data_IF_769968993156
#
_entry.id   IF_769968993156
#
_cell.length_a   1.000
_cell.length_b   1.000
_cell.length_c   1.000
_cell.angle_alpha   90.00
_cell.angle_beta   90.00
_cell.angle_gamma   90.00
#
_symmetry.space_group_name_H-M   'P 1'
#
loop_
_entity.id
_entity.type
_entity.pdbx_description
1 polymer ?
#
# COMPACT_ATOMS: atom_id res chain seq x y z
N UNK A 1 -6.15 1.58 9.54
CA UNK A 1 -6.21 2.50 10.48
C UNK A 1 -5.46 2.49 11.41
N UNK A 2 -5.17 3.81 12.29
CA UNK A 2 -4.34 4.03 13.77
C UNK A 2 -6.04 3.32 14.57
N UNK A 3 -5.56 3.29 15.92
CA UNK A 3 -6.56 2.89 17.14
C UNK A 3 -8.03 2.21 16.61
N UNK A 4 -8.04 1.47 15.72
CA UNK A 4 -9.03 0.82 15.41
C UNK A 4 -10.49 1.96 14.65
N UNK A 5 -9.91 3.17 14.24
CA UNK A 5 -10.81 4.20 13.70
C UNK A 5 -10.88 3.90 11.95
N UNK A 6 -11.28 4.40 11.36
CA UNK A 6 -11.49 4.31 10.00
C UNK A 6 -9.97 4.93 9.31
N UNK A 7 -9.43 4.24 8.01
CA UNK A 7 -8.80 4.78 7.04
C UNK A 7 -8.52 5.93 7.47
N UNK A 8 -9.64 6.60 7.10
CA UNK A 8 -10.03 7.82 6.14
C UNK A 8 -9.54 9.11 7.40
N UNK A 9 -9.36 8.58 8.62
CA UNK A 9 -9.16 9.11 10.12
C UNK A 9 -7.87 8.93 10.45
N UNK A 10 -7.07 8.65 9.46
CA UNK A 10 -5.35 8.25 9.82
C UNK A 10 -4.73 9.12 8.09
N UNK A 11 -4.22 9.94 8.42
CA UNK A 11 -2.97 10.93 7.49
C UNK A 11 -2.50 10.04 7.09
N UNK A 12 -1.92 10.03 5.83
CA UNK A 12 -1.09 10.01 5.34
C UNK A 12 -0.24 10.26 4.45
N UNK A 13 1.21 10.81 4.78
CA UNK A 13 1.89 11.70 3.97
C UNK A 13 3.14 11.22 3.74
N UNK A 14 3.61 11.55 2.16
CA UNK A 14 5.21 10.77 1.72
C UNK A 14 6.02 12.26 1.53
N UNK A 15 6.89 11.74 2.32
CA UNK A 15 8.04 13.25 2.31
C UNK A 15 7.37 14.69 2.71
N UNK A 16 6.64 14.50 3.89
CA UNK A 16 5.19 15.30 4.33
C UNK A 16 4.94 16.24 3.69
N UNK A 17 4.13 15.44 2.58
CA UNK A 17 3.08 16.25 1.77
C UNK A 17 1.95 15.27 1.69
N UNK A 18 0.98 15.52 1.70
CA UNK A 18 -0.86 14.50 1.94
C UNK A 18 -0.58 13.93 0.51
N UNK A 19 -0.76 12.53 0.93
CA UNK A 19 -1.20 11.71 -0.29
C UNK A 19 -2.47 11.77 -0.75
N UNK A 20 -2.84 11.92 -1.94
CA UNK A 20 -4.31 11.75 -2.40
C UNK A 20 -5.06 10.10 -1.80
N UNK A 21 -5.95 10.39 -2.17
CA UNK A 21 -7.02 9.34 -1.45
C UNK A 21 -7.15 8.56 -2.66
N UNK A 22 -7.34 7.21 -2.30
CA UNK A 22 -7.37 6.23 -3.86
C UNK A 22 -9.03 6.34 -4.03
N UNK A 23 -9.20 5.72 -5.37
CA UNK A 23 -10.36 5.69 -5.89
C UNK A 23 -11.18 4.40 -5.10
N UNK A 24 -10.80 3.74 -4.59
CA UNK A 24 -11.75 2.55 -3.39
C UNK A 24 -12.36 3.16 -2.36
N UNK A 25 -13.69 3.39 -2.49
CA UNK A 25 -14.64 3.41 -1.54
C UNK A 25 -14.83 1.81 -0.74
N UNK A 26 -14.58 1.59 0.62
CA UNK A 26 -14.49 0.73 1.65
C UNK A 26 -16.46 0.65 1.39
N UNK A 27 -17.11 -0.72 1.37
CA UNK A 27 -17.96 -0.93 1.32
C UNK A 27 -17.90 -2.25 2.30
N UNK A 28 -18.34 -1.72 3.81
CA UNK A 28 -18.68 -3.25 4.45
C UNK A 28 -20.14 -2.79 4.77
N UNK A 29 -21.20 -4.13 5.26
CA UNK A 29 -22.33 -4.26 5.99
C UNK A 29 -22.32 -4.00 7.22
N UNK A 30 -21.99 -2.33 7.76
CA UNK A 30 -22.56 -1.29 9.10
C UNK A 30 -20.57 -1.61 9.77
N UNK A 31 -19.90 -1.34 9.19
CA UNK A 31 -18.37 -1.59 9.74
C UNK A 31 -18.61 0.48 10.12
N UNK A 32 -17.13 0.45 11.41
CA UNK A 32 -17.06 1.81 11.67
C UNK A 32 -16.36 2.19 10.30
N UNK A 33 -15.56 1.34 9.45
CA UNK A 33 -14.91 1.98 7.99
C UNK A 33 -15.94 1.96 6.74
N UNK A 34 -17.19 1.91 6.83
CA UNK A 34 -18.35 2.00 5.66
C UNK A 34 -18.41 3.48 5.02
N UNK A 35 -18.39 3.62 3.68
CA UNK A 35 -17.87 4.68 3.05
C UNK A 35 -17.00 5.58 3.37
N UNK A 36 -15.79 5.32 4.05
CA UNK A 36 -14.45 5.49 4.16
C UNK A 36 -13.65 4.94 3.03
N UNK A 37 -12.47 6.31 2.78
CA UNK A 37 -11.95 6.48 1.93
C UNK A 37 -10.25 6.55 1.97
N UNK A 38 -9.59 5.70 2.07
CA UNK A 38 -8.11 5.92 2.91
C UNK A 38 -7.26 6.25 1.35
N UNK A 39 -5.88 6.54 1.27
CA UNK A 39 -4.95 6.62 0.71
C UNK A 39 -4.59 4.93 -0.21
N UNK A 40 -4.29 4.62 -0.93
CA UNK A 40 -3.94 3.44 -1.15
C UNK A 40 -2.07 3.80 -1.55
N UNK A 41 -1.73 3.21 -0.06
CA UNK A 41 0.02 3.04 0.21
C UNK A 41 0.60 1.30 -0.37
N UNK A 42 -0.46 0.87 -0.86
CA UNK A 42 0.05 -0.72 -1.18
C UNK A 42 0.99 -0.39 -3.09
N UNK A 43 0.67 1.05 -3.60
CA UNK A 43 1.89 1.35 -4.36
C UNK A 43 2.79 1.67 -4.23
N UNK A 44 3.53 1.91 -3.19
CA UNK A 44 5.00 2.49 -2.78
C UNK A 44 5.65 1.25 -2.59
N UNK A 45 6.81 0.57 -2.82
CA UNK A 45 7.50 -0.30 -2.97
C UNK A 45 8.21 0.02 -0.93
N UNK A 46 8.13 -1.10 -0.47
CA UNK A 46 9.06 -1.12 0.46
C UNK A 46 10.32 -0.45 0.89
N UNK A 47 11.25 -0.87 -0.77
CA UNK A 47 12.46 -0.46 -0.79
C UNK A 47 13.00 0.90 -0.98
N UNK A 48 12.03 1.41 -1.43
CA UNK A 48 11.28 2.93 -1.89
C UNK A 48 11.75 3.91 -0.38
N UNK A 49 11.75 3.45 0.63
CA UNK A 49 11.16 4.10 1.96
C UNK A 49 12.44 4.26 2.68
N UNK A 50 12.89 5.29 3.26
CA UNK A 50 14.14 5.26 4.19
C UNK A 50 13.18 5.30 5.55
N UNK A 51 12.31 5.62 6.02
CA UNK A 51 12.37 5.24 7.08
C UNK A 51 10.32 5.69 7.11
N UNK A 52 9.41 5.50 8.47
CA UNK A 52 8.40 5.71 8.37
C UNK A 52 8.24 6.31 9.85
N UNK A 53 7.68 7.51 9.87
CA UNK A 53 7.09 7.98 11.04
C UNK A 53 5.48 7.83 11.73
N UNK A 54 5.40 8.21 12.68
CA UNK A 54 4.36 7.83 13.22
C UNK A 54 4.26 8.72 14.56
N UNK A 55 3.12 9.62 14.04
CA UNK A 55 2.26 10.54 15.33
C UNK A 55 1.04 9.84 15.61
N UNK A 56 1.19 9.62 17.41
CA UNK A 56 -0.44 8.83 17.87
C UNK A 56 -0.91 9.80 18.00
N UNK A 57 -0.35 10.91 18.77
CA UNK A 57 -1.24 11.85 19.26
C UNK A 57 -1.18 13.42 19.21
N UNK A 58 -2.32 14.21 19.40
CA UNK A 58 -2.31 15.65 19.20
C UNK A 58 -2.17 16.29 17.70
N UNK A 59 -2.21 15.04 16.89
CA UNK A 59 -2.15 15.28 15.08
C UNK A 59 -2.69 15.87 14.51
N UNK A 60 -4.57 16.31 14.93
CA UNK A 60 -5.51 16.84 14.55
C UNK A 60 -5.30 18.30 14.76
N UNK A 61 -4.82 18.87 15.75
CA UNK A 61 -4.34 19.82 16.14
C UNK A 61 -3.51 20.99 14.89
N UNK A 62 -2.82 19.89 14.00
CA UNK A 62 -1.33 20.79 13.01
C UNK A 62 -2.19 20.44 11.89
N UNK A 63 -2.80 19.00 11.65
CA UNK A 63 -2.90 18.29 10.49
C UNK A 63 -4.06 18.49 10.31
N UNK A 64 -5.27 18.43 10.94
CA UNK A 64 -6.91 18.55 10.91
C UNK A 64 -7.42 17.58 10.91
N UNK A 65 -8.38 17.64 10.43
CA UNK A 65 -9.64 16.39 10.91
C UNK A 65 -9.64 14.93 10.50
N UNK A 66 -8.90 15.20 8.90
CA UNK A 66 -8.23 13.88 9.13
C UNK A 66 -7.17 13.34 9.78
N UNK A 67 -6.46 13.73 10.98
CA UNK A 67 -5.27 13.25 11.36
C UNK A 67 -5.97 12.35 12.58
N UNK A 68 -7.64 12.67 13.32
CA UNK A 68 -7.87 12.20 14.24
C UNK A 68 -7.31 10.84 15.18
N UNK A 69 -6.79 10.20 13.94
CA UNK A 69 -6.44 8.63 14.82
C UNK A 69 -5.22 8.62 14.71
N UNK A 70 -4.29 9.75 14.06
CA UNK A 70 -2.64 9.80 14.41
C UNK A 70 -2.40 10.16 12.71
N UNK A 71 -0.75 10.73 12.43
CA UNK A 71 -0.09 10.88 11.17
C UNK A 71 0.43 9.57 10.82
N UNK A 72 0.72 9.08 9.67
CA UNK A 72 2.06 8.04 9.04
C UNK A 72 2.58 9.15 8.11
N UNK A 73 4.10 9.25 8.31
CA UNK A 73 4.70 10.09 6.88
C UNK A 73 5.77 9.23 6.40
N UNK A 74 5.73 8.68 5.05
CA UNK A 74 6.26 7.72 4.62
C UNK A 74 7.96 9.12 3.87
N UNK A 75 8.77 8.74 4.71
CA UNK A 75 10.19 9.33 3.77
C UNK A 75 10.53 8.44 3.09
N UNK A 76 10.78 8.91 1.78
CA UNK A 76 11.46 8.53 0.36
C UNK A 76 13.14 8.19 0.74
N UNK A 77 13.75 7.55 0.08
CA UNK A 77 14.91 7.32 -0.33
C UNK A 77 15.50 8.46 -1.04
N UNK A 78 16.56 9.40 -0.70
CA UNK A 78 17.44 10.46 -0.78
C UNK A 78 18.75 10.30 -1.49
N UNK A 79 19.55 9.30 -0.94
CA UNK A 79 20.45 8.48 -1.55
C UNK A 79 20.81 9.45 -2.78
N UNK A 80 21.71 9.92 -3.41
CA UNK A 80 22.57 10.31 -4.91
C UNK A 80 23.64 9.54 -5.11
N UNK A 81 23.69 8.55 -4.90
CA UNK A 81 24.70 6.96 -5.32
C UNK A 81 24.57 5.69 -4.53
N UNK A 82 24.86 4.90 -5.46
CA UNK A 82 24.66 2.99 -4.59
C UNK A 82 23.20 2.42 -5.29
N UNK A 83 23.11 1.63 -4.69
CA UNK A 83 21.66 1.05 -4.76
C UNK A 83 21.71 -0.83 -4.05
N UNK A 84 20.62 -1.06 -4.15
CA UNK A 84 20.20 -2.00 -3.75
C UNK A 84 19.16 -3.24 -4.39
N UNK A 85 19.32 -4.80 -4.50
CA UNK A 85 18.32 -4.93 -4.90
C UNK A 85 18.11 -6.00 -3.78
N UNK A 86 16.62 -7.12 -3.87
CA UNK A 86 15.93 -7.53 -2.99
C UNK A 86 14.84 -8.57 -3.69
N UNK A 87 15.07 -9.83 -3.15
CA UNK A 87 14.31 -10.88 -3.63
C UNK A 87 13.56 -11.04 -2.55
N UNK A 88 11.80 -11.06 -2.43
CA UNK A 88 11.62 -11.87 -2.01
C UNK A 88 10.74 -12.68 -1.60
N UNK A 89 10.39 -14.51 -1.63
CA UNK A 89 9.67 -15.18 -1.78
C UNK A 89 9.09 -15.86 -0.68
N UNK A 90 7.49 -16.51 -0.78
CA UNK A 90 7.26 -16.89 0.66
C UNK A 90 5.90 -17.66 0.11
N UNK A 91 5.53 -18.57 1.07
CA UNK A 91 4.41 -19.39 0.72
C UNK A 91 3.40 -19.07 2.48
N UNK A 92 2.49 -19.45 2.67
CA UNK A 92 2.03 -19.78 3.66
C UNK A 92 1.87 -21.18 3.71
N UNK A 93 1.69 -20.79 5.38
CA UNK A 93 1.56 -22.41 5.71
C UNK A 93 0.73 -23.73 5.24
N UNK A 94 -0.37 -23.40 4.91
CA UNK A 94 -1.61 -24.18 4.05
C UNK A 94 -0.81 -24.51 2.77
N UNK A 95 -0.02 -23.90 2.09
CA UNK A 95 0.45 -24.17 1.38
C UNK A 95 -0.14 -23.90 -0.56
N UNK A 96 -0.56 -22.27 0.60
CA UNK A 96 -1.28 -21.87 -0.86
C UNK A 96 -0.91 -20.20 -0.92
N UNK A 97 -0.93 -19.03 -1.75
CA UNK A 97 -0.16 -17.80 -1.63
C UNK A 97 1.04 -17.49 -2.00
N UNK A 98 1.80 -18.69 -2.56
CA UNK A 98 2.93 -18.48 -3.12
C UNK A 98 3.60 -16.44 -3.87
N UNK A 99 4.48 -16.42 -3.55
CA UNK A 99 4.75 -15.26 -4.09
C UNK A 99 6.01 -15.06 -4.24
N UNK A 100 6.57 -14.27 -5.32
CA UNK A 100 7.26 -13.80 -5.36
C UNK A 100 7.74 -12.27 -6.24
N UNK A 101 8.71 -11.86 -5.60
CA UNK A 101 8.67 -9.94 -5.91
C UNK A 101 10.00 -9.61 -5.83
N UNK A 102 10.66 -9.32 -6.41
CA UNK A 102 12.20 -8.42 -6.93
C UNK A 102 11.69 -7.07 -7.39
N UNK A 103 12.48 -6.25 -6.30
CA UNK A 103 12.93 -4.93 -6.35
C UNK A 103 14.18 -4.36 -6.44
N UNK A 104 14.38 -3.18 -6.78
CA UNK A 104 15.61 -2.75 -6.98
C UNK A 104 15.63 -0.93 -6.34
N UNK A 105 16.60 -0.45 -5.93
CA UNK A 105 16.94 1.01 -5.13
C UNK A 105 17.54 1.27 -6.21
N UNK A 106 18.16 2.51 -6.56
CA UNK A 106 19.13 3.42 -7.42
C UNK A 106 19.56 4.68 -6.89
N UNK A 107 20.51 5.12 -6.30
CA UNK A 107 20.80 6.82 -6.53
C UNK A 107 21.66 7.33 -7.13
N UNK A 108 21.49 7.91 -7.85
CA UNK A 108 22.38 8.92 -8.93
C UNK A 108 22.38 10.70 -8.86
N UNK A 109 23.29 11.30 -8.69
CA UNK A 109 23.55 12.56 -8.73
C UNK A 109 22.53 13.17 -9.71
N UNK A 110 21.84 14.05 -9.13
CA UNK A 110 21.23 15.47 -10.26
C UNK A 110 22.35 17.07 -9.74
N UNK A 111 23.08 16.55 -11.32
CA UNK A 111 23.92 17.95 -11.32
C UNK A 111 25.28 18.06 -9.83
N UNK A 112 25.64 19.12 -9.32
CA UNK A 112 26.28 18.93 -8.17
C UNK A 112 25.52 18.97 -6.79
N UNK A 113 24.44 19.43 -6.78
CA UNK A 113 23.64 19.37 -5.06
C UNK A 113 22.32 18.79 -5.21
N UNK A 114 22.11 17.80 -5.88
CA UNK A 114 20.64 16.93 -6.09
C UNK A 114 20.74 15.76 -6.05
N UNK A 115 19.61 15.12 -6.09
CA UNK A 115 19.58 13.74 -6.07
C UNK A 115 18.40 12.96 -7.13
N UNK A 116 18.37 12.05 -7.76
CA UNK A 116 17.44 11.28 -8.40
C UNK A 116 17.67 9.87 -7.51
N UNK A 117 16.24 9.45 -6.82
CA UNK A 117 16.51 7.80 -6.16
C UNK A 117 15.20 7.23 -6.65
N UNK A 118 15.60 6.26 -7.66
CA UNK A 118 14.69 5.54 -8.63
C UNK A 118 14.54 4.10 -7.49
N UNK A 119 13.24 3.62 -7.33
CA UNK A 119 12.72 2.25 -6.86
C UNK A 119 12.04 1.80 -8.03
N UNK A 120 12.37 0.43 -8.10
CA UNK A 120 11.66 -0.27 -8.96
C UNK A 120 11.33 -1.61 -8.25
N UNK A 121 9.96 -2.22 -8.48
CA UNK A 121 9.21 -3.64 -7.58
C UNK A 121 8.88 -4.10 -8.96
N UNK A 122 8.76 -5.68 -9.07
CA UNK A 122 8.02 -6.22 -10.12
C UNK A 122 7.60 -7.83 -9.06
N UNK A 123 6.79 -8.41 -9.64
CA UNK A 123 5.99 -9.90 -8.81
C UNK A 123 5.27 -10.54 -8.94
N UNK A 124 4.24 -10.87 -8.63
CA UNK A 124 3.31 -12.25 -8.34
C UNK A 124 3.05 -12.72 -7.08
N UNK A 125 1.58 -12.59 -6.73
CA UNK A 125 1.52 -13.78 -5.84
C UNK A 125 -0.03 -14.50 -5.89
N UNK A 126 -0.21 -15.82 -5.38
CA UNK A 126 -1.11 -16.98 -5.77
C UNK A 126 -2.20 -16.01 -4.92
N UNK A 127 -3.50 -17.03 -5.22
CA UNK A 127 -4.68 -16.60 -4.45
C UNK A 127 -4.49 -17.55 -3.37
N UNK A 128 -4.86 -16.82 -2.02
CA UNK A 128 -5.69 -17.88 -0.87
C UNK A 128 -6.73 -18.29 -0.91
N UNK A 129 -7.43 -19.79 -0.61
CA UNK A 129 -8.54 -19.89 0.24
C UNK A 129 -8.49 -20.34 1.35
N UNK A 130 -9.49 -19.31 1.90
CA UNK A 130 -9.59 -19.60 3.85
C UNK A 130 -11.52 -19.74 3.43
N UNK A 131 -12.51 -20.21 2.20
CA UNK A 131 -13.78 -20.23 2.45
C UNK A 131 -14.15 -21.54 3.10
N UNK A 132 -14.85 -21.61 4.11
CA UNK A 132 -15.70 -22.12 4.98
C UNK A 132 -17.58 -21.50 4.52
N UNK A 133 -18.32 -23.13 4.20
CA UNK A 133 -19.41 -23.48 3.82
C UNK A 133 -20.47 -22.23 4.80
N UNK A 134 -21.18 -21.15 4.61
CA UNK A 134 -22.10 -20.42 5.10
C UNK A 134 -23.10 -21.36 5.52
N UNK A 135 -23.71 -20.98 7.21
CA UNK A 135 -24.32 -22.20 7.73
C UNK A 135 -25.95 -22.12 6.59
N UNK A 136 -26.34 -20.78 6.66
CA UNK A 136 -27.48 -20.67 5.35
C UNK A 136 -27.66 -21.39 4.47
N UNK A 137 -26.43 -21.10 3.72
CA UNK A 137 -26.27 -22.03 2.52
C UNK A 137 -25.86 -23.52 2.65
N UNK A 138 -25.75 -23.93 4.03
CA UNK A 138 -25.49 -25.31 3.80
C UNK A 138 -27.44 -25.60 4.45
N UNK A 139 -27.51 -25.22 4.92
CA UNK A 139 -29.22 -25.14 5.14
C UNK A 139 -30.14 -25.66 4.06
N UNK A 140 -30.05 -24.67 3.05
CA UNK A 140 -30.82 -24.64 2.14
C UNK A 140 -30.09 -25.98 1.42
N UNK A 141 -28.92 -26.48 1.46
CA UNK A 141 -28.54 -27.34 0.25
C UNK A 141 -29.16 -28.84 0.81
N UNK A 142 -29.03 -28.80 2.06
CA UNK A 142 -29.91 -29.92 3.12
C UNK A 142 -31.06 -29.88 2.48
N UNK A 143 -31.80 -28.82 2.36
CA UNK A 143 -33.24 -28.68 2.23
C UNK A 143 -33.52 -28.74 0.75
N UNK A 144 -32.69 -29.48 -0.10
CA UNK A 144 -32.72 -29.84 -1.72
C UNK A 144 -32.77 -28.65 -2.40
N UNK A 145 -32.14 -27.18 -2.00
CA UNK A 145 -32.24 -26.31 -3.09
C UNK A 145 -31.08 -26.19 -3.96
N UNK A 146 -31.34 -26.18 -5.17
CA UNK A 146 -30.43 -26.44 -6.15
C UNK A 146 -29.99 -25.38 -6.83
N UNK A 147 -28.36 -25.06 -7.00
CA UNK A 147 -27.94 -24.16 -7.71
C UNK A 147 -27.03 -22.83 -6.52
N UNK A 148 -26.95 -23.38 -5.04
CA UNK A 148 -26.19 -22.72 -3.99
C UNK A 148 -24.86 -23.49 -4.45
N UNK A 149 -24.39 -21.88 -4.52
CA UNK A 149 -22.73 -22.17 -4.75
C UNK A 149 -22.03 -23.13 -3.16
N UNK A 150 -20.94 -23.90 -3.65
CA UNK A 150 -20.21 -24.39 -2.28
C UNK A 150 -18.43 -23.73 -2.46
N UNK A 151 -17.93 -23.08 -2.10
CA UNK A 151 -18.84 -21.87 -0.93
C UNK A 151 -19.42 -21.47 -1.40
N UNK A 152 -20.50 -20.76 -0.46
CA UNK A 152 -21.40 -19.34 -0.66
C UNK A 152 -20.52 -18.34 -1.15
N UNK A 153 -19.50 -17.89 -0.62
CA UNK A 153 -18.82 -16.92 -0.56
C UNK A 153 -17.29 -17.55 -0.55
N UNK A 154 -16.49 -16.82 -1.43
CA UNK A 154 -14.77 -17.07 -1.67
C UNK A 154 -14.41 -15.68 -0.19
N UNK A 155 -13.28 -16.30 0.47
CA UNK A 155 -12.66 -16.08 1.50
C UNK A 155 -11.20 -15.95 1.30
N UNK A 156 -10.56 -15.16 0.91
CA UNK A 156 -9.01 -14.94 0.65
C UNK A 156 -8.10 -13.65 -0.18
N UNK A 157 -6.93 -13.93 -0.01
CA UNK A 157 -6.34 -12.92 -1.19
C UNK A 157 -6.97 -13.35 -2.39
N UNK A 158 -6.95 -12.42 -3.52
CA UNK A 158 -7.19 -12.70 -5.21
C UNK A 158 -5.89 -12.83 -5.86
N UNK A 159 -5.40 -13.79 -6.83
CA UNK A 159 -4.40 -13.58 -7.95
C UNK A 159 -3.55 -12.36 -8.07
N UNK A 160 -2.64 -12.08 -8.03
CA UNK A 160 -1.94 -10.80 -8.31
C UNK A 160 -0.57 -11.46 -9.73
N UNK A 161 -1.06 -10.85 -10.78
CA UNK A 161 -0.03 -10.96 -11.39
C UNK A 161 0.12 -9.83 -12.14
N UNK A 162 1.59 -9.64 -12.71
CA UNK A 162 2.29 -8.78 -13.40
C UNK A 162 2.45 -7.10 -12.43
N UNK A 163 2.05 -7.65 -11.19
CA UNK A 163 2.32 -6.34 -10.28
C UNK A 163 3.91 -5.68 -10.28
N UNK A 164 3.75 -4.21 -10.95
CA UNK A 164 4.52 -3.74 -12.00
C UNK A 164 4.60 -2.29 -11.08
N UNK A 165 5.43 -2.02 -10.10
CA UNK A 165 5.60 -0.19 -9.76
C UNK A 165 7.05 0.08 -9.68
N UNK A 166 6.72 2.01 -10.01
CA UNK A 166 8.09 2.26 -10.48
C UNK A 166 8.04 3.74 -9.70
N UNK A 167 8.86 4.32 -8.82
CA UNK A 167 8.94 5.16 -7.49
C UNK A 167 10.46 5.85 -7.99
N UNK A 168 10.05 7.17 -8.35
CA UNK A 168 11.11 8.46 -8.52
C UNK A 168 11.27 9.11 -6.96
N UNK A 169 12.29 9.60 -6.67
CA UNK A 169 12.02 10.72 -5.47
C UNK A 169 13.39 11.35 -6.17
N UNK A 170 13.28 13.23 -6.11
CA UNK A 170 14.49 13.65 -7.17
C UNK A 170 14.18 15.07 -6.04
N UNK A 171 15.06 15.23 -5.48
CA UNK A 171 15.46 16.95 -5.35
C UNK A 171 17.08 17.66 -5.65
N UNK A 172 16.75 18.72 -5.56
CA UNK A 172 17.94 19.88 -6.06
C UNK A 172 18.35 21.22 -5.33
N UNK A 173 19.18 21.54 -5.10
CA UNK A 173 19.52 22.56 -4.03
C UNK A 173 19.94 23.70 -5.56
N UNK A 174 19.18 24.44 -5.81
CA UNK A 174 19.82 25.72 -7.28
C UNK A 174 19.98 27.10 -6.89
N UNK A 175 20.56 26.95 -5.55
CA UNK A 175 21.09 28.27 -4.62
C UNK A 175 20.43 29.51 -4.47
N UNK A 176 20.96 30.10 -3.93
CA UNK A 176 20.00 31.38 -3.18
C UNK A 176 18.65 30.85 -2.67
N UNK A 177 18.49 30.15 -1.75
CA UNK A 177 17.66 29.77 -1.36
C UNK A 177 16.47 28.85 -1.51
N UNK A 178 16.95 28.54 -3.07
CA UNK A 178 15.66 27.69 -3.68
C UNK A 178 16.11 26.28 -3.85
N UNK A 179 15.27 25.48 -3.29
CA UNK A 179 15.06 24.19 -3.97
C UNK A 179 14.29 23.72 -4.10
N UNK A 180 14.26 22.89 -5.22
CA UNK A 180 13.57 22.02 -5.88
C UNK A 180 13.40 20.68 -5.59
N UNK A 181 12.58 20.06 -5.00
CA UNK A 181 11.88 18.57 -5.26
C UNK A 181 10.38 18.09 -5.15
N UNK A 182 10.71 16.82 -5.52
CA UNK A 182 9.21 16.12 -6.19
C UNK A 182 9.47 14.89 -5.88
N UNK A 183 8.41 13.91 -5.95
CA UNK A 183 8.34 12.29 -6.79
C UNK A 183 7.36 11.97 -7.37
N UNK A 184 7.41 11.12 -7.98
CA UNK A 184 6.19 10.37 -9.08
C UNK A 184 6.19 8.66 -8.64
N UNK A 185 4.94 8.45 -9.18
CA UNK A 185 4.65 6.79 -9.52
C UNK A 185 3.79 6.46 -10.49
N UNK A 186 4.31 5.28 -10.92
CA UNK A 186 3.55 4.43 -11.31
C UNK A 186 3.44 3.06 -11.33
N UNK A 187 2.20 2.37 -11.23
CA UNK A 187 1.96 1.10 -10.60
C UNK A 187 0.98 0.38 -11.83
N UNK A 188 0.97 -0.62 -12.16
CA UNK A 188 0.45 -1.67 -13.17
C UNK A 188 -0.08 -3.08 -12.41
N UNK A 189 -1.13 -3.39 -12.37
CA UNK A 189 -1.30 -4.62 -11.88
C UNK A 189 -2.69 -5.59 -11.81
N UNK A 190 -2.52 -6.66 -12.66
CA UNK A 190 -3.54 -7.74 -13.01
C UNK A 190 -4.39 -8.66 -11.72
N UNK A 191 -5.73 -8.84 -11.48
CA UNK A 191 -6.03 -9.36 -10.10
C UNK A 191 -7.34 -10.24 -10.92
#
# INVERSE_FOLDING_TARGET
>A
GLRGMAVDHTLILVNGKRRHRSSVILWSAGGISDGAQGPDTAVIPGLALKNIEVLRDGAASQYGSDALAGVINFNLKDASEGGSIEVRTGEYSEGDGSMTYVSGNFGMPLGSNGFVNTTFEVGSSDETDRSVQRTDAATLIADGYEGVPQPAMKWGRPNVDDDMKLFINFGADLGNNTEVYGYANTTTRDI
#
